data_IF_403763503958
#
_entry.id   IF_403763503958
#
_cell.length_a   1.000
_cell.length_b   1.000
_cell.length_c   1.000
_cell.angle_alpha   90.00
_cell.angle_beta   90.00
_cell.angle_gamma   90.00
#
_symmetry.space_group_name_H-M   'P 1'
#
loop_
_entity.id
_entity.type
_entity.pdbx_description
1 polymer ?
#
# COMPACT_ATOMS: atom_id res chain seq x y z
N UNK A 1 -31.32 -20.92 1.14
CA UNK A 1 -31.21 -19.53 -0.28
C UNK A 1 -30.80 -18.55 0.30
N UNK A 2 -32.01 -17.99 0.56
CA UNK A 2 -32.23 -16.24 1.09
C UNK A 2 -30.85 -16.15 2.63
N UNK A 3 -30.81 -16.99 3.66
CA UNK A 3 -30.34 -16.60 4.58
C UNK A 3 -28.93 -16.16 4.29
N UNK A 4 -28.06 -17.21 2.99
CA UNK A 4 -26.90 -17.14 2.84
C UNK A 4 -26.20 -15.71 2.13
N UNK A 5 -27.31 -15.20 1.12
CA UNK A 5 -27.05 -13.77 0.58
C UNK A 5 -27.15 -12.85 1.84
N UNK A 6 -28.25 -12.98 2.59
CA UNK A 6 -28.53 -12.13 3.97
C UNK A 6 -26.62 -11.60 3.98
N UNK A 7 -26.47 -13.08 5.08
CA UNK A 7 -25.65 -12.83 5.82
C UNK A 7 -23.96 -12.46 5.15
N UNK A 8 -24.08 -12.74 3.65
CA UNK A 8 -23.07 -11.98 3.07
C UNK A 8 -22.70 -10.72 2.53
N UNK A 9 -24.06 -10.14 2.33
CA UNK A 9 -24.56 -8.17 2.37
C UNK A 9 -23.89 -7.76 3.83
N UNK A 10 -24.12 -8.65 5.17
CA UNK A 10 -23.87 -8.00 6.53
C UNK A 10 -22.17 -7.74 6.73
N UNK A 11 -21.65 -8.68 5.44
CA UNK A 11 -20.24 -9.10 5.76
C UNK A 11 -18.99 -8.83 4.36
N UNK A 12 -20.18 -8.10 4.20
CA UNK A 12 -19.45 -7.72 2.63
C UNK A 12 -18.12 -6.79 2.52
N UNK A 13 -17.62 -6.38 3.79
CA UNK A 13 -16.85 -5.68 4.33
C UNK A 13 -15.74 -6.78 3.89
N UNK A 14 -16.00 -7.77 4.87
CA UNK A 14 -14.52 -8.52 4.81
C UNK A 14 -13.83 -8.97 3.40
N UNK A 15 -14.52 -8.93 2.46
CA UNK A 15 -14.81 -9.23 1.02
C UNK A 15 -14.35 -7.80 -0.15
N UNK A 16 -13.72 -6.90 0.96
CA UNK A 16 -13.60 -5.67 0.21
C UNK A 16 -12.10 -6.28 -0.49
N UNK A 17 -12.03 -5.57 -1.65
CA UNK A 17 -10.72 -5.76 -2.85
C UNK A 17 -9.72 -3.96 -2.35
N UNK A 18 -10.53 -3.23 -1.38
CA UNK A 18 -9.63 -2.35 -0.80
C UNK A 18 -9.16 -2.56 0.63
N UNK A 19 -7.83 -2.09 0.58
CA UNK A 19 -7.21 -2.71 2.06
C UNK A 19 -7.41 -2.20 3.40
N UNK A 20 -7.92 -2.71 4.17
CA UNK A 20 -8.66 -1.85 5.39
C UNK A 20 -7.34 -1.41 6.33
N UNK A 21 -7.10 -1.03 6.99
CA UNK A 21 -6.45 -0.43 8.50
C UNK A 21 -6.71 -0.76 9.80
N UNK A 22 -5.58 -1.20 10.76
CA UNK A 22 -5.85 -1.21 12.05
C UNK A 22 -4.96 0.05 12.99
N UNK A 23 -5.46 0.32 14.07
CA UNK A 23 -5.20 1.19 15.39
C UNK A 23 -4.54 0.72 16.00
N UNK A 24 -4.58 -1.00 16.14
CA UNK A 24 -4.42 -2.21 17.09
C UNK A 24 -2.72 -2.27 17.54
N UNK A 25 -2.01 -1.74 15.98
CA UNK A 25 -0.48 -2.06 16.69
C UNK A 25 0.07 -1.03 15.45
N UNK A 26 1.15 -0.67 15.23
CA UNK A 26 1.97 0.16 14.63
C UNK A 26 3.39 -0.87 14.64
N UNK A 27 3.87 -0.71 13.22
CA UNK A 27 5.27 -1.92 13.32
C UNK A 27 6.56 -1.06 12.74
N UNK A 28 7.42 -1.34 13.76
CA UNK A 28 8.33 -0.58 14.32
C UNK A 28 9.77 -1.72 13.42
N UNK A 29 10.36 -0.84 12.64
CA UNK A 29 11.35 -1.89 12.24
C UNK A 29 12.44 -1.35 12.67
N UNK A 30 13.33 -2.12 13.66
CA UNK A 30 14.99 -1.63 14.15
C UNK A 30 16.31 -1.72 13.17
N UNK A 31 16.75 -0.83 13.16
CA UNK A 31 17.75 -0.93 12.09
C UNK A 31 19.21 -0.99 12.74
N UNK A 32 19.14 -0.34 14.50
CA UNK A 32 20.38 -0.97 14.97
C UNK A 32 21.27 -0.10 14.76
N UNK A 33 22.27 0.14 14.79
CA UNK A 33 23.57 1.09 14.20
C UNK A 33 23.26 1.34 12.71
N UNK A 34 22.32 0.53 11.77
CA UNK A 34 22.83 0.64 10.49
C UNK A 34 22.49 2.25 10.17
N UNK A 35 23.13 3.08 9.46
CA UNK A 35 23.22 4.47 8.72
C UNK A 35 22.40 4.20 7.56
N UNK A 36 21.59 5.22 7.12
CA UNK A 36 20.79 5.45 5.93
C UNK A 36 21.58 5.30 4.53
N UNK A 37 21.20 4.41 3.45
CA UNK A 37 21.78 4.10 2.68
C UNK A 37 20.71 4.52 1.32
N UNK A 38 20.95 5.87 0.97
CA UNK A 38 20.21 6.37 -0.31
C UNK A 38 21.08 5.74 -1.70
N UNK A 39 20.05 4.90 -1.99
CA UNK A 39 19.99 4.48 -3.39
C UNK A 39 19.69 4.74 -5.08
N UNK A 40 20.61 4.86 -5.72
CA UNK A 40 20.02 6.15 -6.78
C UNK A 40 18.73 5.14 -7.72
N UNK A 41 17.79 5.51 -7.98
CA UNK A 41 16.45 5.43 -8.84
C UNK A 41 17.33 4.62 -10.31
N UNK A 42 17.39 3.78 -10.61
CA UNK A 42 17.41 3.19 -11.87
C UNK A 42 16.88 3.84 -13.52
N UNK A 43 17.62 4.16 -14.67
CA UNK A 43 16.62 4.31 -15.40
C UNK A 43 15.72 3.58 -15.76
N UNK A 44 14.27 3.58 -15.71
CA UNK A 44 13.20 2.85 -16.93
C UNK A 44 12.89 2.88 -17.81
N UNK A 45 12.62 2.62 -19.29
CA UNK A 45 12.10 2.88 -20.49
C UNK A 45 11.24 3.64 -20.36
N UNK A 46 10.64 4.29 -21.12
CA UNK A 46 9.31 4.89 -21.33
C UNK A 46 8.04 4.32 -20.92
N UNK A 47 7.92 3.46 -21.54
CA UNK A 47 6.46 2.89 -21.20
C UNK A 47 6.41 1.95 -19.96
N UNK A 48 7.47 1.48 -19.11
CA UNK A 48 7.68 1.34 -17.72
C UNK A 48 7.12 2.70 -16.77
N UNK A 49 7.65 3.63 -17.66
CA UNK A 49 7.60 5.05 -16.09
C UNK A 49 6.89 4.99 -16.41
N UNK A 50 5.00 4.88 -17.65
CA UNK A 50 3.87 5.68 -17.20
C UNK A 50 2.74 4.42 -16.90
N UNK A 51 3.54 2.92 -16.60
CA UNK A 51 3.00 2.29 -15.69
C UNK A 51 2.97 2.34 -14.71
N UNK A 52 4.37 2.50 -13.93
CA UNK A 52 5.01 2.71 -12.45
C UNK A 52 3.87 3.72 -11.95
N UNK A 53 4.10 5.21 -13.10
CA UNK A 53 3.09 6.06 -12.38
C UNK A 53 1.37 5.90 -12.51
N UNK A 54 1.01 5.03 -13.26
CA UNK A 54 -0.08 4.61 -12.63
C UNK A 54 -0.80 4.01 -11.86
N UNK A 55 0.77 3.01 -11.55
CA UNK A 55 0.15 2.36 -10.12
C UNK A 55 0.68 2.90 -8.83
N UNK A 56 1.18 3.52 -8.88
CA UNK A 56 1.30 4.73 -7.89
C UNK A 56 0.41 5.62 -7.34
N UNK A 57 -0.33 6.10 -8.36
CA UNK A 57 -1.30 6.45 -8.59
C UNK A 57 -2.62 5.89 -7.99
N UNK A 58 -2.75 4.45 -8.09
CA UNK A 58 -3.52 3.98 -7.04
C UNK A 58 -2.98 3.78 -6.07
N UNK A 59 -2.08 3.12 -5.58
CA UNK A 59 -1.60 3.26 -4.20
C UNK A 59 -1.51 4.18 -3.62
N UNK A 60 -1.44 5.66 -3.80
CA UNK A 60 -2.11 7.13 -3.27
C UNK A 60 -3.43 7.14 -2.92
N UNK A 61 -4.25 6.99 -3.90
CA UNK A 61 -5.53 6.53 -3.76
C UNK A 61 -5.95 5.63 -2.87
N UNK A 62 -5.54 4.77 -2.92
CA UNK A 62 -5.77 3.65 -1.70
C UNK A 62 -5.51 3.63 -0.51
N UNK A 63 -4.69 4.91 -0.13
CA UNK A 63 -3.61 4.78 1.12
C UNK A 63 -2.82 4.42 1.82
N UNK A 64 -2.29 3.19 0.62
CA UNK A 64 -1.43 2.20 1.23
C UNK A 64 0.21 2.98 1.10
N UNK A 65 0.40 3.86 0.38
CA UNK A 65 1.56 5.23 0.21
C UNK A 65 1.45 6.41 0.17
N UNK A 66 2.51 7.40 0.85
CA UNK A 66 2.40 8.64 1.43
C UNK A 66 3.65 9.47 0.88
N UNK A 67 3.82 10.53 0.10
CA UNK A 67 4.94 11.50 0.13
C UNK A 67 5.47 11.78 1.46
N UNK A 68 7.11 11.21 0.90
CA UNK A 68 7.90 11.37 2.66
C UNK A 68 8.97 12.07 2.08
N UNK A 69 9.61 12.49 3.01
CA UNK A 69 11.28 13.22 2.63
C UNK A 69 11.79 12.37 3.76
N UNK A 70 12.89 11.38 3.30
CA UNK A 70 13.52 10.16 3.98
C UNK A 70 15.09 10.39 3.35
N UNK A 71 16.26 9.72 4.88
CA UNK A 71 17.45 9.98 4.46
C UNK A 71 17.99 8.44 3.70
N UNK A 72 16.72 7.55 3.51
CA UNK A 72 17.20 6.22 3.12
C UNK A 72 16.99 6.47 1.28
#
# INVERSE_FOLDING_TARGET
KDNCINLLGQISELFSTVPGTTSWCEHKIDTGDSLPVKSKIYRQPDHVRDCIKQEVQKMLDLGVVEPSESPW
#
